data_IF_483824604046
#
_entry.id   IF_483824604046
#
_cell.length_a   1.000
_cell.length_b   1.000
_cell.length_c   1.000
_cell.angle_alpha   90.00
_cell.angle_beta   90.00
_cell.angle_gamma   90.00
#
_symmetry.space_group_name_H-M   'P 1'
#
loop_
_entity.id
_entity.type
_entity.pdbx_description
1 polymer ?
#
# COMPACT_ATOMS: atom_id res chain seq x y z
N UNK A 1 -24.22 -27.78 -35.72
CA UNK A 1 -22.79 -27.35 -35.45
C UNK A 1 -22.75 -26.42 -34.08
N UNK A 2 -22.60 -27.04 -32.96
CA UNK A 2 -22.51 -25.64 -31.82
C UNK A 2 -21.20 -25.87 -31.82
N UNK A 3 -20.56 -24.91 -32.16
CA UNK A 3 -18.77 -24.45 -32.07
C UNK A 3 -18.70 -24.53 -30.75
N UNK A 4 -17.39 -25.34 -30.40
CA UNK A 4 -16.99 -25.86 -29.27
C UNK A 4 -16.08 -24.43 -29.05
N UNK A 5 -16.59 -23.46 -28.80
CA UNK A 5 -15.50 -22.29 -28.36
C UNK A 5 -14.85 -22.64 -27.09
N UNK A 6 -13.66 -23.53 -27.23
CA UNK A 6 -12.41 -24.69 -26.99
C UNK A 6 -11.58 -22.82 -26.15
N UNK A 7 -11.84 -22.79 -25.57
CA UNK A 7 -10.54 -21.76 -24.89
C UNK A 7 -9.67 -22.60 -24.87
N UNK A 8 -8.92 -22.23 -25.58
CA UNK A 8 -7.07 -22.81 -25.93
C UNK A 8 -6.50 -22.12 -25.13
N UNK A 9 -5.59 -23.82 -23.93
CA UNK A 9 -4.96 -22.95 -23.36
C UNK A 9 -3.65 -22.47 -23.63
N UNK A 10 -2.93 -21.40 -23.56
CA UNK A 10 -1.94 -20.65 -23.87
C UNK A 10 -0.84 -20.34 -22.57
N UNK A 11 0.18 -19.86 -23.15
CA UNK A 11 1.11 -19.92 -21.81
C UNK A 11 1.54 -17.97 -21.96
N UNK A 12 0.76 -17.31 -20.86
CA UNK A 12 0.81 -16.49 -20.32
C UNK A 12 1.62 -15.91 -19.64
N UNK A 13 2.68 -16.51 -18.91
CA UNK A 13 3.66 -15.90 -18.05
C UNK A 13 4.35 -15.07 -18.60
N UNK A 14 4.55 -14.86 -19.75
CA UNK A 14 5.01 -13.13 -19.84
C UNK A 14 4.48 -12.39 -19.62
N UNK A 15 2.93 -12.10 -19.86
CA UNK A 15 2.55 -11.44 -19.61
C UNK A 15 2.20 -11.01 -18.02
N UNK A 16 1.68 -12.17 -17.35
CA UNK A 16 1.84 -12.48 -16.18
C UNK A 16 3.13 -11.13 -15.38
N UNK A 17 4.00 -11.43 -15.94
CA UNK A 17 5.67 -10.71 -15.27
C UNK A 17 5.49 -9.45 -15.59
N UNK A 18 4.81 -9.16 -16.98
CA UNK A 18 4.78 -7.69 -17.38
C UNK A 18 3.32 -6.71 -16.07
N UNK A 19 2.44 -7.53 -16.06
CA UNK A 19 1.71 -6.81 -14.68
C UNK A 19 2.37 -6.73 -13.33
N UNK A 20 3.47 -7.74 -13.31
CA UNK A 20 3.95 -7.50 -11.87
C UNK A 20 5.18 -6.31 -11.86
N UNK A 21 5.54 -6.57 -13.31
CA UNK A 21 7.13 -5.28 -13.73
C UNK A 21 6.12 -3.94 -13.55
N UNK A 22 4.72 -3.64 -14.01
CA UNK A 22 3.90 -2.51 -13.96
C UNK A 22 4.11 -1.95 -12.85
N UNK A 23 4.27 -2.44 -11.81
CA UNK A 23 3.94 -2.27 -10.37
C UNK A 23 5.28 -2.41 -9.62
N UNK A 24 6.08 -3.14 -10.22
CA UNK A 24 7.44 -2.72 -9.53
C UNK A 24 8.58 -1.72 -9.55
N UNK A 25 8.01 -0.95 -11.03
CA UNK A 25 9.18 0.09 -11.68
C UNK A 25 8.61 1.54 -10.80
N UNK A 26 7.19 1.55 -10.64
CA UNK A 26 6.31 2.78 -9.96
C UNK A 26 6.61 2.88 -8.41
N UNK A 27 6.70 1.95 -8.11
CA UNK A 27 6.95 1.24 -6.86
C UNK A 27 8.19 1.72 -5.91
N UNK A 28 9.08 1.50 -7.00
CA UNK A 28 10.95 1.59 -6.52
C UNK A 28 11.28 3.35 -6.41
N UNK A 29 10.28 3.84 -7.43
CA UNK A 29 10.64 5.03 -7.88
C UNK A 29 9.96 6.42 -6.89
N UNK A 30 8.75 5.76 -6.19
CA UNK A 30 7.98 6.26 -5.33
C UNK A 30 8.76 5.55 -4.04
N UNK A 31 9.13 4.44 -3.97
CA UNK A 31 10.25 4.28 -2.71
C UNK A 31 11.91 5.35 -2.69
N UNK A 32 11.94 5.52 -3.24
CA UNK A 32 13.16 6.51 -3.65
C UNK A 32 12.57 7.84 -3.46
N UNK A 33 11.97 8.62 -3.89
CA UNK A 33 10.86 9.59 -3.24
C UNK A 33 10.73 9.76 -1.27
N UNK A 34 10.22 8.45 -1.60
CA UNK A 34 9.65 8.29 0.14
C UNK A 34 10.89 8.46 1.56
N UNK A 35 12.24 8.27 0.75
CA UNK A 35 13.29 8.31 1.60
C UNK A 35 13.60 9.83 1.70
N UNK A 36 13.44 10.51 0.69
CA UNK A 36 13.85 11.79 0.69
C UNK A 36 12.62 12.96 1.44
N UNK A 37 11.54 12.42 1.22
CA UNK A 37 10.12 13.39 1.48
C UNK A 37 10.06 12.89 3.52
N UNK A 38 9.76 11.32 3.45
CA UNK A 38 9.63 11.13 5.17
C UNK A 38 11.07 10.75 5.82
N UNK A 39 12.17 10.06 5.92
CA UNK A 39 13.17 9.46 6.21
C UNK A 39 13.90 10.91 6.42
N UNK A 40 14.80 11.69 5.09
CA UNK A 40 15.56 12.90 5.59
C UNK A 40 15.13 14.02 5.13
N UNK A 41 13.65 14.41 5.55
CA UNK A 41 13.09 15.66 5.27
C UNK A 41 11.99 15.79 6.49
N UNK A 42 12.57 15.53 8.04
CA UNK A 42 11.22 16.25 8.53
C UNK A 42 10.81 16.97 9.05
N UNK A 43 9.09 17.60 8.72
CA UNK A 43 8.50 18.74 8.57
C UNK A 43 9.29 19.49 9.80
N UNK A 44 9.31 21.07 8.96
CA UNK A 44 10.13 22.34 10.21
C UNK A 44 9.52 21.99 11.33
N UNK A 45 9.88 22.14 12.25
CA UNK A 45 9.61 22.69 13.74
C UNK A 45 9.21 23.64 13.86
N UNK A 46 8.49 24.32 14.49
CA UNK A 46 8.17 25.59 14.70
C UNK A 46 8.80 26.02 16.35
N UNK A 47 9.71 26.90 16.13
CA UNK A 47 11.06 27.22 17.24
C UNK A 47 9.82 27.64 18.29
N UNK A 48 8.79 28.31 18.06
CA UNK A 48 7.62 29.31 18.55
C UNK A 48 6.95 27.97 20.20
N UNK A 49 6.96 28.61 21.09
CA UNK A 49 6.79 27.49 22.28
C UNK A 49 5.02 27.16 22.58
N UNK A 50 4.28 27.69 21.80
CA UNK A 50 2.97 27.35 20.94
C UNK A 50 2.41 26.59 20.25
N UNK A 51 2.57 25.46 19.42
CA UNK A 51 2.36 24.47 18.65
C UNK A 51 1.07 23.81 19.09
N UNK A 52 0.39 24.02 17.95
CA UNK A 52 -0.92 23.53 18.44
C UNK A 52 -0.93 22.09 18.35
N UNK A 53 -1.88 21.50 19.01
CA UNK A 53 -2.28 19.89 19.25
C UNK A 53 -2.38 19.25 18.15
N UNK A 54 -3.59 19.63 16.99
CA UNK A 54 -3.25 19.07 15.76
C UNK A 54 -2.53 19.36 14.98
N UNK A 55 -0.99 20.30 15.23
CA UNK A 55 -0.40 20.16 14.20
C UNK A 55 0.73 19.39 14.97
N UNK A 56 1.35 18.89 16.51
CA UNK A 56 1.72 17.66 16.76
C UNK A 56 1.42 16.47 16.78
N UNK A 57 0.44 16.28 16.31
CA UNK A 57 -0.33 14.97 15.90
C UNK A 57 0.02 14.97 13.85
N UNK A 58 -0.72 15.83 13.51
CA UNK A 58 0.10 15.75 11.99
C UNK A 58 1.36 15.66 11.58
N UNK A 59 2.05 16.33 12.18
CA UNK A 59 3.66 15.60 11.96
C UNK A 59 3.94 14.05 12.97
N UNK A 60 3.39 13.84 13.98
CA UNK A 60 3.68 12.23 14.43
C UNK A 60 2.62 11.55 12.84
N UNK A 61 1.46 11.72 12.71
CA UNK A 61 0.64 11.01 11.50
C UNK A 61 2.31 10.89 10.11
N UNK A 62 2.79 12.32 10.39
CA UNK A 62 3.69 12.35 8.94
C UNK A 62 4.45 10.93 9.43
N UNK A 63 5.10 10.93 10.33
CA UNK A 63 6.17 10.29 10.28
C UNK A 63 5.52 8.76 10.10
N UNK A 64 4.73 8.80 11.00
CA UNK A 64 4.00 6.86 10.81
C UNK A 64 4.26 6.71 9.09
N UNK A 65 3.07 7.61 8.52
CA UNK A 65 2.31 7.43 6.76
C UNK A 65 3.81 7.40 6.08
N UNK A 66 4.90 8.13 6.82
CA UNK A 66 6.05 7.81 6.12
C UNK A 66 7.11 6.86 6.51
N UNK A 67 6.50 6.01 6.94
CA UNK A 67 7.30 4.65 7.47
C UNK A 67 6.66 3.60 6.70
N UNK A 68 5.64 3.60 6.84
CA UNK A 68 4.66 2.90 6.61
C UNK A 68 4.09 2.71 4.75
N UNK A 69 4.14 3.92 4.27
CA UNK A 69 4.01 3.88 2.56
C UNK A 69 5.46 3.30 2.59
N UNK A 70 6.43 3.99 2.66
CA UNK A 70 7.70 3.44 2.67
C UNK A 70 8.27 1.70 2.05
N UNK A 71 8.10 1.68 3.44
CA UNK A 71 7.69 -0.76 3.99
C UNK A 71 6.71 -1.24 2.90
N UNK A 72 5.10 -0.58 2.74
CA UNK A 72 4.42 -1.00 1.70
C UNK A 72 5.51 -0.55 -0.06
N UNK A 73 5.76 0.40 -0.75
CA UNK A 73 6.36 0.38 -1.33
C UNK A 73 7.69 -0.56 -2.16
N UNK A 74 8.34 -1.46 -0.66
CA UNK A 74 9.09 -1.78 -0.72
C UNK A 74 8.41 -3.62 -1.00
N UNK A 75 7.53 -3.75 -0.28
CA UNK A 75 6.94 -5.01 -0.13
C UNK A 75 6.63 -5.24 -1.64
N UNK A 76 6.24 -4.17 -2.17
CA UNK A 76 5.38 -4.62 -3.87
C UNK A 76 6.55 -4.71 -5.19
N UNK A 77 7.63 -3.86 -4.43
CA UNK A 77 9.28 -4.72 -5.28
C UNK A 77 9.57 -5.98 -5.09
N UNK A 78 10.02 -6.35 -3.84
CA UNK A 78 9.51 -7.62 -3.44
C UNK A 78 9.12 -8.65 -3.73
N UNK A 79 7.73 -8.74 -3.68
CA UNK A 79 6.50 -9.43 -3.73
C UNK A 79 6.70 -9.71 -5.27
N UNK A 80 6.65 -8.53 -6.17
CA UNK A 80 6.31 -8.35 -7.79
C UNK A 80 7.80 -8.68 -8.11
N UNK A 81 9.26 -8.88 -7.76
CA UNK A 81 10.14 -9.38 -7.79
C UNK A 81 10.12 -10.87 -7.92
N UNK A 82 9.85 -11.14 -6.83
CA UNK A 82 9.75 -13.00 -6.63
C UNK A 82 8.80 -13.72 -7.63
N UNK A 83 7.32 -12.66 -7.99
CA UNK A 83 6.56 -13.49 -8.58
C UNK A 83 7.29 -13.23 -10.31
N UNK A 84 7.88 -12.59 -10.95
CA UNK A 84 8.38 -12.09 -12.04
C UNK A 84 9.40 -13.44 -12.15
N UNK A 85 10.03 -13.23 -10.95
CA UNK A 85 10.91 -14.30 -11.56
C UNK A 85 10.46 -15.82 -11.41
N UNK A 86 9.77 -15.95 -10.29
CA UNK A 86 8.99 -17.64 -10.57
C UNK A 86 8.40 -17.50 -12.27
N UNK A 87 7.63 -16.75 -12.49
CA UNK A 87 7.59 -16.98 -13.75
C UNK A 87 7.75 -17.34 -15.19
N UNK A 88 9.23 -16.93 -14.62
CA UNK A 88 10.52 -17.11 -15.50
C UNK A 88 10.96 -18.71 -15.83
N UNK A 89 11.68 -18.51 -14.38
CA UNK A 89 12.23 -19.74 -13.93
C UNK A 89 11.89 -21.10 -13.77
N UNK A 90 10.31 -20.96 -13.86
CA UNK A 90 9.63 -22.06 -13.29
C UNK A 90 8.62 -22.59 -14.47
N UNK A 91 8.58 -24.18 -14.48
CA UNK A 91 7.60 -24.49 -15.65
C UNK A 91 6.29 -24.07 -15.24
N UNK A 92 5.14 -23.42 -15.89
CA UNK A 92 4.39 -22.28 -15.61
C UNK A 92 3.17 -23.11 -16.82
N UNK A 93 2.39 -23.71 -16.09
CA UNK A 93 1.12 -24.82 -16.68
C UNK A 93 0.27 -23.84 -17.43
N UNK A 94 -0.18 -24.28 -18.83
CA UNK A 94 -0.86 -23.22 -19.79
C UNK A 94 -2.13 -22.81 -19.37
N UNK A 95 -2.84 -21.68 -19.24
CA UNK A 95 -4.37 -21.18 -18.67
C UNK A 95 -4.77 -20.60 -19.86
N UNK A 96 -5.91 -20.14 -19.38
CA UNK A 96 -6.95 -19.85 -20.56
C UNK A 96 -6.92 -18.54 -20.61
N UNK A 97 -6.14 -17.88 -19.16
CA UNK A 97 -6.15 -16.04 -19.50
C UNK A 97 -4.99 -15.69 -18.90
N UNK A 98 -4.48 -14.45 -18.88
CA UNK A 98 -3.26 -14.15 -17.78
C UNK A 98 -3.92 -14.13 -16.64
N UNK A 99 -5.47 -13.73 -15.66
CA UNK A 99 -6.10 -13.73 -15.04
C UNK A 99 -6.01 -14.94 -14.65
N UNK A 100 -6.84 -16.18 -14.76
CA UNK A 100 -6.72 -17.50 -14.65
C UNK A 100 -5.71 -18.02 -14.16
N UNK A 101 -4.39 -17.71 -14.71
CA UNK A 101 -2.75 -17.91 -14.24
C UNK A 101 -2.87 -17.34 -12.76
N UNK A 102 -2.55 -16.32 -12.54
CA UNK A 102 -2.40 -15.04 -11.30
C UNK A 102 -3.32 -16.00 -10.61
N UNK A 103 -5.17 -16.01 -10.92
CA UNK A 103 -5.96 -16.58 -9.48
C UNK A 103 -5.37 -17.99 -9.23
N UNK A 104 -4.99 -18.65 -10.32
CA UNK A 104 -4.38 -20.09 -9.46
C UNK A 104 -3.22 -20.31 -8.87
N UNK A 105 -2.05 -19.61 -9.59
CA UNK A 105 -0.63 -19.88 -9.15
C UNK A 105 0.02 -18.77 -7.91
N UNK A 106 -0.71 -17.28 -8.63
CA UNK A 106 0.07 -16.31 -7.98
C UNK A 106 -1.05 -15.68 -7.05
N UNK A 107 -1.45 -16.21 -6.42
CA UNK A 107 -3.02 -15.18 -5.78
C UNK A 107 -2.66 -14.23 -5.00
N UNK A 108 -1.85 -14.43 -4.05
CA UNK A 108 -1.65 -14.06 -2.80
C UNK A 108 -0.52 -13.12 -3.34
N UNK A 109 0.53 -13.23 -3.89
CA UNK A 109 1.55 -12.56 -4.40
C UNK A 109 0.74 -11.08 -5.20
N UNK A 110 -0.33 -11.47 -5.99
CA UNK A 110 -0.93 -10.25 -6.90
C UNK A 110 -1.39 -9.50 -5.67
N UNK A 111 -2.16 -9.73 -5.02
CA UNK A 111 -3.10 -9.64 -4.23
C UNK A 111 -1.93 -8.87 -2.97
N UNK A 112 -0.99 -9.26 -2.42
CA UNK A 112 -0.17 -8.38 -1.79
C UNK A 112 0.14 -7.20 -2.86
N UNK A 113 0.60 -6.92 -3.73
CA UNK A 113 1.39 -6.21 -4.34
C UNK A 113 0.60 -5.22 -4.87
N UNK A 114 -0.45 -5.35 -5.37
CA UNK A 114 -1.80 -4.63 -5.42
C UNK A 114 -2.32 -3.37 -3.85
N UNK A 115 -2.15 -4.29 -3.13
CA UNK A 115 -2.90 -3.83 -1.87
C UNK A 115 -1.74 -2.94 -1.36
N UNK A 116 -0.13 -3.11 -1.02
CA UNK A 116 1.09 -2.71 -0.79
C UNK A 116 1.07 -1.57 -1.70
N UNK A 117 0.94 -1.55 -2.93
CA UNK A 117 1.11 -0.52 -4.09
C UNK A 117 -0.04 1.30 -3.65
N UNK A 118 -1.02 0.47 -3.41
CA UNK A 118 -2.21 1.55 -3.12
C UNK A 118 -1.51 1.99 -2.19
N UNK A 119 -1.60 0.85 -0.84
CA UNK A 119 -1.41 1.75 0.30
C UNK A 119 0.22 2.29 0.35
N UNK A 120 0.47 1.95 -0.23
CA UNK A 120 2.25 3.24 -0.73
C UNK A 120 1.79 4.38 -1.09
N UNK A 121 1.61 4.76 -2.04
CA UNK A 121 0.39 5.32 -3.19
C UNK A 121 -0.12 6.53 -2.51
N UNK A 122 -1.42 5.73 -1.50
CA UNK A 122 -1.90 6.87 -0.62
C UNK A 122 -1.39 7.48 0.15
N UNK A 123 -0.63 6.99 1.35
CA UNK A 123 0.24 7.97 1.90
C UNK A 123 1.44 8.27 1.38
N UNK A 124 1.90 7.98 0.61
CA UNK A 124 2.83 9.31 -0.73
C UNK A 124 2.17 10.50 -0.84
N UNK A 125 1.16 10.49 -1.27
CA UNK A 125 0.23 11.64 -1.37
C UNK A 125 -0.34 12.70 -0.19
N UNK A 126 -0.97 11.50 0.85
CA UNK A 126 -1.15 12.33 1.99
C UNK A 126 0.40 12.91 2.34
N UNK A 127 1.67 12.46 2.57
CA UNK A 127 2.93 12.79 2.80
C UNK A 127 3.35 13.98 1.77
N UNK A 128 2.86 14.06 0.66
CA UNK A 128 2.84 15.66 0.05
C UNK A 128 2.15 16.35 0.42
N UNK A 129 0.90 16.26 0.89
CA UNK A 129 -0.07 17.00 1.04
C UNK A 129 0.37 18.14 2.78
N UNK A 130 0.67 17.23 3.51
CA UNK A 130 1.17 17.64 4.53
C UNK A 130 2.43 18.60 4.60
N UNK A 131 3.39 18.10 3.72
CA UNK A 131 4.64 18.74 3.69
C UNK A 131 4.37 20.14 3.12
N UNK A 132 3.35 20.17 1.78
CA UNK A 132 3.05 21.45 1.38
C UNK A 132 2.46 22.26 2.38
N UNK A 133 1.35 21.63 3.11
CA UNK A 133 0.86 22.77 4.07
C UNK A 133 1.38 23.08 5.51
N UNK A 134 2.70 22.08 5.69
CA UNK A 134 3.96 23.31 6.55
C UNK A 134 4.53 23.56 6.04
N UNK A 135 5.12 23.51 4.98
CA UNK A 135 5.98 24.26 4.00
C UNK A 135 5.13 25.72 3.71
N UNK A 136 4.34 25.98 3.64
CA UNK A 136 3.39 27.50 3.30
C UNK A 136 2.78 27.82 5.03
N UNK A 137 3.43 27.62 6.13
CA UNK A 137 3.07 28.34 7.06
C UNK A 137 1.74 27.89 7.92
N UNK A 138 1.28 26.51 7.22
CA UNK A 138 -0.43 26.35 7.42
C UNK A 138 -1.16 26.79 7.32
N UNK A 139 -1.32 27.79 6.89
CA UNK A 139 -2.65 29.23 7.24
C UNK A 139 -3.13 28.94 5.53
N UNK A 140 -3.93 29.95 4.85
CA UNK A 140 -5.01 29.98 3.75
C UNK A 140 -4.26 29.19 2.39
N UNK A 141 -2.93 29.78 1.97
CA UNK A 141 -2.28 29.19 1.01
C UNK A 141 -1.88 28.03 1.43
N UNK A 142 -1.43 27.50 2.44
CA UNK A 142 -1.06 26.37 3.10
C UNK A 142 -2.20 25.05 3.02
N UNK A 143 -3.38 25.51 2.67
CA UNK A 143 -4.21 24.88 2.68
C UNK A 143 -4.78 24.61 1.55
N UNK A 144 -4.79 25.74 0.54
CA UNK A 144 -4.86 25.83 -0.84
C UNK A 144 -4.05 25.02 -1.83
N UNK A 145 -2.63 25.00 -1.67
CA UNK A 145 -1.51 24.47 -1.65
C UNK A 145 -2.23 22.94 -1.53
N UNK A 146 -1.97 22.24 -0.50
CA UNK A 146 -1.98 20.86 0.31
C UNK A 146 -3.54 20.21 -0.25
N UNK A 147 -4.63 20.60 -0.34
CA UNK A 147 -5.75 20.53 -1.05
C UNK A 147 -5.48 20.16 -2.86
N UNK A 148 -4.28 20.57 -3.79
CA UNK A 148 -4.42 20.03 -4.83
C UNK A 148 -3.76 18.78 -4.46
N UNK A 149 -2.68 17.87 -4.11
CA UNK A 149 -2.56 16.21 -3.51
C UNK A 149 -3.39 15.96 -2.96
N UNK A 150 -4.46 16.20 -2.16
CA UNK A 150 -5.76 15.44 -1.80
C UNK A 150 -7.12 14.99 -2.78
N UNK A 151 -7.18 16.50 -3.87
CA UNK A 151 -7.99 16.02 -4.87
C UNK A 151 -7.51 15.28 -5.58
N UNK A 152 -6.16 14.92 -5.94
CA UNK A 152 -5.60 13.63 -6.99
C UNK A 152 -5.64 12.43 -5.96
N UNK A 153 -5.83 12.37 -4.67
CA UNK A 153 -5.88 11.30 -3.86
C UNK A 153 -7.10 10.92 -3.94
N UNK A 154 -8.46 11.38 -3.37
CA UNK A 154 -9.50 11.31 -3.78
C UNK A 154 -10.21 10.41 -5.00
N UNK A 155 -9.33 11.59 -6.34
CA UNK A 155 -9.60 10.78 -7.68
C UNK A 155 -9.07 9.47 -7.99
N UNK A 156 -7.43 9.43 -7.37
CA UNK A 156 -7.17 7.91 -7.46
C UNK A 156 -7.80 7.01 -6.46
N UNK A 157 -8.35 7.17 -5.13
CA UNK A 157 -9.21 6.16 -4.33
C UNK A 157 -10.49 5.55 -5.23
N UNK A 158 -10.96 6.76 -6.42
CA UNK A 158 -12.34 6.40 -7.39
C UNK A 158 -12.37 5.48 -8.32
N UNK A 159 -10.63 5.76 -8.86
CA UNK A 159 -10.17 4.85 -10.35
C UNK A 159 -9.72 3.83 -9.51
N UNK A 160 -9.00 3.48 -8.76
CA UNK A 160 -8.68 2.21 -7.90
C UNK A 160 -9.95 1.41 -7.91
N UNK A 161 -10.81 1.93 -6.56
CA UNK A 161 -12.34 1.49 -6.39
C UNK A 161 -13.37 1.33 -7.85
N UNK A 162 -13.57 1.62 -8.49
CA UNK A 162 -13.79 1.33 -10.29
C UNK A 162 -13.52 0.66 -10.89
N UNK A 163 -12.25 0.39 -10.75
CA UNK A 163 -10.73 -1.04 -11.12
C UNK A 163 -11.37 -2.20 -10.36
N UNK A 164 -11.13 -1.76 -9.23
CA UNK A 164 -10.89 -3.52 -8.27
C UNK A 164 -12.71 -4.13 -8.40
N UNK A 165 -13.85 -2.69 -8.57
CA UNK A 165 -15.04 -3.62 -8.70
C UNK A 165 -15.12 -4.23 -10.05
N UNK A 166 -14.80 -3.66 -11.19
CA UNK A 166 -15.00 -3.90 -12.54
C UNK A 166 -14.03 -5.66 -12.60
N UNK A 167 -13.22 -5.76 -12.28
CA UNK A 167 -12.21 -6.77 -12.46
C UNK A 167 -11.25 -6.92 -13.58
N UNK A 168 -11.42 -8.21 -13.81
CA UNK A 168 -10.68 -8.79 -15.52
C UNK A 168 -11.52 -8.09 -16.48
N UNK A 169 -13.35 -7.97 -16.43
CA UNK A 169 -14.19 -7.70 -17.39
C UNK A 169 -14.70 -9.17 -17.70
N UNK A 170 -14.17 -10.31 -17.35
CA UNK A 170 -14.88 -11.73 -17.77
C UNK A 170 -15.54 -12.42 -16.28
N UNK A 171 -15.87 -11.59 -15.86
CA UNK A 171 -16.85 -12.10 -14.24
C UNK A 171 -15.88 -12.31 -13.32
N UNK A 172 -14.64 -12.72 -13.55
CA UNK A 172 -13.45 -12.68 -12.60
C UNK A 172 -13.38 -11.41 -11.54
N UNK A 173 -13.45 -10.65 -9.91
CA UNK A 173 -13.32 -9.89 -9.12
C UNK A 173 -12.42 -10.28 -8.02
N UNK A 174 -11.61 -9.20 -7.67
CA UNK A 174 -10.92 -9.32 -6.57
C UNK A 174 -11.50 -8.64 -5.22
N UNK A 175 -12.77 -8.09 -5.43
CA UNK A 175 -14.06 -7.77 -4.42
C UNK A 175 -14.98 -6.20 -5.67
N UNK A 176 -15.40 -5.58 -4.07
CA UNK A 176 -16.47 -4.38 -4.31
C UNK A 176 -15.40 -2.84 -4.41
N UNK A 177 -14.54 -3.27 -3.46
CA UNK A 177 -13.47 -1.78 -3.32
C UNK A 177 -12.01 -2.26 -2.64
N UNK A 178 -11.13 -1.22 -2.38
CA UNK A 178 -10.10 -1.15 -2.00
C UNK A 178 -9.82 -1.83 -0.88
N UNK A 179 -11.05 -1.65 -0.03
CA UNK A 179 -11.15 -2.36 1.30
C UNK A 179 -10.75 -4.08 0.82
N UNK A 180 -11.79 -4.71 -0.14
CA UNK A 180 -11.82 -5.67 -0.24
C UNK A 180 -10.18 -6.50 -0.82
N UNK A 181 -9.57 -5.85 -1.49
CA UNK A 181 -8.20 -5.87 -2.10
C UNK A 181 -7.57 -5.87 -0.75
N UNK A 182 -7.34 -5.57 0.75
CA UNK A 182 -6.59 -5.24 1.22
C UNK A 182 -7.18 -6.76 2.61
N UNK A 183 -8.42 -6.88 2.26
CA UNK A 183 -9.20 -8.19 3.18
C UNK A 183 -8.78 -9.58 2.39
N UNK A 184 -8.69 -9.19 1.28
CA UNK A 184 -7.98 -10.42 0.24
C UNK A 184 -7.03 -11.09 0.55
N UNK A 185 -5.66 -10.04 0.32
CA UNK A 185 -4.61 -10.05 1.00
C UNK A 185 -4.34 -10.83 2.12
N UNK A 186 -5.11 -10.08 3.41
CA UNK A 186 -5.00 -10.47 5.03
C UNK A 186 -5.25 -11.85 4.79
N UNK A 187 -6.40 -11.93 4.35
CA UNK A 187 -6.82 -13.64 4.32
C UNK A 187 -6.20 -14.42 3.74
N UNK A 188 -5.48 -14.11 2.68
CA UNK A 188 -4.30 -15.51 1.97
C UNK A 188 -3.04 -15.44 2.57
N UNK A 189 -2.51 -14.65 2.94
CA UNK A 189 -1.31 -14.30 3.82
C UNK A 189 -1.34 -15.17 5.22
N UNK A 190 -2.99 -15.10 5.89
CA UNK A 190 -3.16 -15.76 7.14
C UNK A 190 -2.95 -16.89 6.72
N UNK A 191 -4.02 -17.72 5.57
CA UNK A 191 -4.15 -19.06 5.45
C UNK A 191 -2.75 -19.31 4.51
N UNK A 192 -1.64 -19.09 4.39
CA UNK A 192 -0.30 -19.47 3.94
C UNK A 192 -0.08 -19.84 5.46
N UNK A 193 0.19 -18.52 6.22
CA UNK A 193 1.06 -18.47 7.61
C UNK A 193 0.22 -20.01 8.32
N UNK A 194 -0.63 -20.13 8.30
CA UNK A 194 -1.39 -21.39 9.44
C UNK A 194 -1.60 -22.33 8.50
N UNK A 195 -0.64 -22.40 7.35
CA UNK A 195 -1.03 -24.05 6.37
C UNK A 195 -0.20 -25.08 7.59
N UNK A 196 -1.25 -25.88 7.54
CA UNK A 196 -0.60 -27.28 8.80
C UNK A 196 0.60 -28.22 7.72
N UNK A 197 0.21 -28.06 6.76
CA UNK A 197 1.39 -28.51 5.99
C UNK A 197 2.73 -28.16 5.39
N UNK A 198 3.13 -26.93 5.69
CA UNK A 198 4.10 -25.84 5.98
C UNK A 198 3.66 -24.54 7.04
N UNK A 199 3.94 -24.82 8.06
CA UNK A 199 3.90 -22.89 8.94
C UNK A 199 4.96 -22.27 8.23
N UNK A 200 4.20 -21.11 8.00
CA UNK A 200 5.22 -19.79 7.45
C UNK A 200 5.35 -19.25 8.89
N UNK A 201 6.25 -19.33 9.48
CA UNK A 201 6.76 -19.16 10.90
C UNK A 201 7.38 -17.64 10.46
N UNK A 202 7.96 -17.18 9.45
CA UNK A 202 8.09 -16.04 9.55
C UNK A 202 7.21 -15.09 8.94
N UNK A 203 6.32 -15.35 8.54
CA UNK A 203 4.86 -15.09 8.13
C UNK A 203 4.43 -14.64 9.55
N UNK A 204 3.98 -15.42 10.52
CA UNK A 204 3.29 -15.71 11.24
C UNK A 204 4.27 -14.54 12.60
N UNK A 205 5.89 -14.27 12.71
CA UNK A 205 6.20 -13.24 12.79
C UNK A 205 6.46 -11.99 12.43
N UNK A 206 6.22 -11.78 11.44
CA UNK A 206 5.79 -10.67 10.50
C UNK A 206 4.50 -9.53 10.98
N UNK A 207 3.48 -10.66 11.32
CA UNK A 207 2.39 -9.92 11.69
C UNK A 207 2.13 -10.07 12.90
N UNK A 208 2.84 -10.35 13.99
CA UNK A 208 3.18 -10.38 15.00
C UNK A 208 3.69 -8.92 15.56
N UNK A 209 5.14 -8.89 14.95
CA UNK A 209 6.07 -7.66 14.84
C UNK A 209 5.34 -6.50 14.40
N UNK A 210 4.04 -6.72 13.25
CA UNK A 210 3.84 -5.40 12.31
C UNK A 210 2.57 -5.25 14.23
N UNK A 211 1.66 -5.85 14.41
CA UNK A 211 0.78 -5.52 15.63
C UNK A 211 1.25 -4.72 16.66
N UNK A 212 2.10 -5.76 17.23
CA UNK A 212 3.04 -5.05 18.07
C UNK A 212 3.29 -3.40 18.29
N UNK A 213 4.53 -3.52 16.85
CA UNK A 213 4.53 -2.18 16.77
C UNK A 213 3.80 -1.00 15.81
N UNK A 214 2.17 -1.31 15.01
CA UNK A 214 1.19 -0.38 15.51
C UNK A 214 0.71 -0.26 16.82
N UNK A 215 0.74 -1.42 18.05
CA UNK A 215 0.16 -1.28 19.21
C UNK A 215 1.01 -0.17 19.76
N UNK A 216 2.27 -0.05 20.00
CA UNK A 216 3.51 0.99 20.44
C UNK A 216 3.25 2.12 20.20
N UNK A 217 3.18 2.25 18.39
CA UNK A 217 2.73 3.43 17.52
C UNK A 217 1.54 4.33 18.08
N UNK A 218 0.51 3.63 18.12
CA UNK A 218 -0.79 4.38 18.48
C UNK A 218 -0.65 5.21 19.99
N UNK A 219 -0.05 3.93 20.92
CA UNK A 219 0.13 4.03 22.58
C UNK A 219 1.02 5.54 22.45
N UNK A 220 2.02 5.21 21.86
CA UNK A 220 3.27 6.74 21.51
C UNK A 220 2.68 8.01 21.01
N UNK A 221 1.89 7.99 20.19
CA UNK A 221 0.60 8.98 19.54
C UNK A 221 -0.25 9.85 20.26
N UNK A 222 -0.89 8.57 21.04
CA UNK A 222 -1.74 9.16 21.92
C UNK A 222 -0.97 9.96 23.64
N UNK A 223 0.30 9.60 23.66
CA UNK A 223 1.05 10.03 24.99
C UNK A 223 1.17 11.37 24.47
N UNK A 224 1.53 11.49 23.38
CA UNK A 224 2.35 12.93 22.77
C UNK A 224 0.84 13.73 22.73
N UNK A 225 -0.56 13.15 22.64
CA UNK A 225 -1.71 13.81 22.98
C UNK A 225 -1.74 14.22 23.42
N UNK A 226 -2.19 13.66 25.05
CA UNK A 226 -2.59 13.98 26.19
C UNK A 226 -1.44 14.66 27.35
N UNK A 227 -0.13 14.41 26.67
CA UNK A 227 1.11 15.65 27.50
C UNK A 227 0.41 17.33 26.89
N UNK A 228 0.09 17.11 25.93
CA UNK A 228 -0.39 18.40 25.35
C UNK A 228 -1.17 19.13 26.07
N UNK A 229 -2.01 18.07 27.61
CA UNK A 229 -3.16 18.95 27.76
C UNK A 229 -2.80 19.18 28.97
N UNK A 230 -1.70 18.44 30.07
CA UNK A 230 -1.31 18.53 31.48
C UNK A 230 -0.56 19.87 30.94
N UNK A 231 -0.06 20.88 30.34
CA UNK A 231 0.46 21.42 30.66
C UNK A 231 0.32 23.32 30.29
N UNK A 232 -1.02 23.17 30.19
CA UNK A 232 -2.31 24.21 30.12
C UNK A 232 -3.03 25.07 31.32
N UNK A 233 -3.22 23.69 32.44
CA UNK A 233 -3.66 24.45 33.88
C UNK A 233 -2.85 24.78 35.14
N UNK A 234 -1.74 25.44 34.59
CA UNK A 234 -0.71 26.15 35.01
C UNK A 234 -0.67 27.55 34.86
#
# INVERSE_FOLDING_TARGET
>A
MIGDNGNSLEQFAPDAASLFNNMKTPASIIGGALVSLAIAGPLPLEGSSRESRSLKMARALYNVIGVLSFSSELLVVIWATVASNKLVETHVEPAQSVWHLIERDYNLEWSATNAHFVAGMLGFLVLVALRMFFHADGGLLGMGIAGIPLSALLLMISVINRGVARGSGDGHRYGTNIGSLFTTYVSLLTQRACNKSCVGYLEVGSIVLLLTSMAATCKGVAERYHLGESKKTH
#
